data_IF_170744781501
#
_entry.id   IF_170744781501
#
_cell.length_a   1.000
_cell.length_b   1.000
_cell.length_c   1.000
_cell.angle_alpha   90.00
_cell.angle_beta   90.00
_cell.angle_gamma   90.00
#
_symmetry.space_group_name_H-M   'P 1'
#
loop_
_entity.id
_entity.type
_entity.pdbx_description
1 polymer ?
#
# COMPACT_ATOMS: atom_id res chain seq x y z
N UNK A 1 15.77 0.10 1.55
CA UNK A 1 16.74 0.98 1.76
C UNK A 1 15.98 2.10 1.91
N UNK A 2 16.01 2.94 3.39
CA UNK A 2 15.25 4.04 3.62
C UNK A 2 16.67 5.03 3.00
N UNK A 3 15.95 5.95 2.16
CA UNK A 3 16.27 7.81 1.08
C UNK A 3 16.76 8.16 1.66
N UNK A 4 17.69 8.37 3.21
CA UNK A 4 17.85 9.95 3.98
C UNK A 4 18.45 11.23 3.27
N UNK A 5 18.52 11.11 2.03
CA UNK A 5 18.42 11.84 0.96
C UNK A 5 17.55 12.90 0.32
N UNK A 6 16.51 12.18 0.15
CA UNK A 6 15.24 13.17 -0.34
C UNK A 6 14.53 14.17 1.11
N UNK A 7 15.70 15.40 0.46
CA UNK A 7 14.46 16.34 1.12
C UNK A 7 13.19 16.71 0.72
N UNK A 8 12.23 16.34 1.60
CA UNK A 8 10.83 16.19 0.48
C UNK A 8 10.82 18.02 1.14
N UNK A 9 10.02 18.74 -0.02
CA UNK A 9 9.20 19.57 0.81
C UNK A 9 8.14 19.60 1.43
N UNK A 10 7.63 21.17 2.45
CA UNK A 10 6.83 21.21 3.13
C UNK A 10 5.18 20.80 2.87
N UNK A 11 5.43 21.13 1.77
CA UNK A 11 4.10 21.19 0.74
C UNK A 11 4.36 19.48 0.72
N UNK A 12 5.23 18.72 0.41
CA UNK A 12 5.09 17.28 -0.03
C UNK A 12 4.77 16.45 0.67
N UNK A 13 5.51 16.72 2.51
CA UNK A 13 4.84 15.79 3.60
C UNK A 13 3.61 16.77 3.92
N UNK A 14 3.19 17.67 3.65
CA UNK A 14 1.83 17.73 3.77
C UNK A 14 0.84 16.96 3.42
N UNK A 15 1.08 16.88 2.10
CA UNK A 15 0.56 16.44 1.26
C UNK A 15 0.45 14.69 1.53
N UNK A 16 1.63 14.10 1.67
CA UNK A 16 2.04 12.60 2.04
C UNK A 16 1.08 11.92 3.29
N UNK A 17 1.11 13.18 4.50
CA UNK A 17 0.74 13.26 5.38
C UNK A 17 -0.76 12.62 5.49
N UNK A 18 -1.82 13.81 4.66
CA UNK A 18 -2.56 13.41 4.05
C UNK A 18 -3.27 12.17 3.77
N UNK A 19 -2.48 12.28 2.27
CA UNK A 19 -2.37 10.73 1.55
C UNK A 19 -2.31 9.52 2.51
N UNK A 20 -1.58 9.21 3.25
CA UNK A 20 -1.46 8.14 4.09
C UNK A 20 -2.77 9.00 5.53
N UNK A 21 -2.78 9.24 6.05
CA UNK A 21 -3.84 9.19 6.73
C UNK A 21 -5.40 8.71 6.50
N UNK A 22 -5.40 9.30 5.14
CA UNK A 22 -6.97 8.96 3.96
C UNK A 22 -6.71 7.40 4.06
N UNK A 23 -5.61 6.77 3.72
CA UNK A 23 -5.74 5.03 3.55
C UNK A 23 -6.14 4.72 4.98
N UNK A 24 -5.14 5.24 6.28
CA UNK A 24 -5.54 4.54 7.56
C UNK A 24 -6.82 4.78 8.08
N UNK A 25 -7.65 5.92 7.71
CA UNK A 25 -8.94 6.20 8.54
C UNK A 25 -9.66 5.41 7.24
N UNK A 26 -10.24 5.52 6.35
CA UNK A 26 -10.86 4.20 6.16
C UNK A 26 -10.83 2.93 5.97
N UNK A 27 -9.38 2.65 6.50
CA UNK A 27 -9.28 1.35 6.56
C UNK A 27 -9.60 1.07 8.51
N UNK A 28 -9.84 1.96 8.79
CA UNK A 28 -10.48 2.31 10.96
C UNK A 28 -11.82 2.25 10.67
N UNK A 29 -12.26 2.83 9.73
CA UNK A 29 -14.01 3.28 9.54
C UNK A 29 -14.72 2.67 8.67
N UNK A 30 -14.06 1.85 7.55
CA UNK A 30 -15.22 0.78 7.29
C UNK A 30 -15.71 -0.35 7.66
N UNK A 31 -16.73 -0.65 7.29
CA UNK A 31 -17.70 -1.69 8.01
C UNK A 31 -16.93 -2.93 7.17
N UNK A 32 -17.20 -4.45 8.06
CA UNK A 32 -16.53 -5.36 7.55
C UNK A 32 -14.98 -6.01 7.69
N UNK A 33 -14.96 -6.75 6.94
CA UNK A 33 -13.64 -7.47 6.98
C UNK A 33 -12.58 -6.53 6.36
N UNK A 34 -11.29 -6.20 7.43
CA UNK A 34 -10.20 -5.17 6.83
C UNK A 34 -9.21 -5.86 7.66
N UNK A 35 -7.75 -5.99 7.52
CA UNK A 35 -6.57 -6.13 7.99
C UNK A 35 -6.20 -4.72 8.80
N UNK A 36 -5.91 -4.61 10.01
CA UNK A 36 -6.01 -3.76 10.89
C UNK A 36 -4.50 -3.03 10.63
N UNK A 37 -4.76 -1.62 10.71
CA UNK A 37 -3.88 -0.39 10.49
C UNK A 37 -2.32 -0.57 11.74
N UNK A 38 -1.19 -1.72 11.28
CA UNK A 38 -0.52 -1.37 12.34
C UNK A 38 0.42 -0.05 12.59
N UNK A 39 0.93 0.37 11.24
CA UNK A 39 1.82 1.59 11.39
C UNK A 39 1.40 2.51 10.14
N UNK A 40 1.72 3.51 10.28
CA UNK A 40 1.66 4.72 9.11
C UNK A 40 2.81 5.73 9.59
N UNK A 41 3.50 5.86 8.33
CA UNK A 41 4.65 6.77 7.91
C UNK A 41 4.94 7.81 6.93
N UNK A 42 5.12 8.34 6.63
CA UNK A 42 5.59 9.55 6.21
C UNK A 42 6.88 9.62 5.64
N UNK A 43 8.10 9.00 5.81
CA UNK A 43 9.25 8.62 5.77
C UNK A 43 9.37 7.75 4.52
N UNK A 44 9.82 8.62 3.56
CA UNK A 44 10.12 8.00 2.13
C UNK A 44 11.13 6.15 2.20
N UNK A 45 10.47 5.27 1.67
CA UNK A 45 10.87 4.09 1.14
C UNK A 45 11.13 3.70 0.43
N UNK A 46 12.14 3.47 -0.82
CA UNK A 46 12.16 3.44 -1.66
C UNK A 46 11.73 4.18 -2.63
N UNK A 47 10.35 4.13 -3.43
CA UNK A 47 9.60 4.80 -4.26
C UNK A 47 8.65 5.40 -4.00
N UNK A 48 8.16 4.50 -2.99
CA UNK A 48 7.12 5.61 -1.51
C UNK A 48 7.62 6.71 -1.11
N UNK A 49 6.84 7.86 -0.96
CA UNK A 49 6.92 8.91 -0.36
C UNK A 49 6.48 8.47 1.07
N UNK A 50 5.14 7.78 1.63
CA UNK A 50 4.57 7.38 2.91
C UNK A 50 4.46 5.86 2.63
N UNK A 51 4.03 5.40 3.62
CA UNK A 51 3.69 3.78 3.98
C UNK A 51 2.60 3.98 5.09
N UNK A 52 1.40 3.44 4.51
CA UNK A 52 0.10 2.86 5.49
C UNK A 52 0.39 1.33 5.77
N UNK A 53 0.87 0.98 6.81
CA UNK A 53 0.96 -0.64 6.78
C UNK A 53 -0.31 -1.58 8.00
N UNK A 54 -1.12 -2.23 6.96
CA UNK A 54 -1.48 -3.34 7.47
C UNK A 54 -0.98 -4.49 7.83
N UNK A 55 -1.17 -5.03 8.68
CA UNK A 55 -0.78 -6.82 9.08
C UNK A 55 -2.44 -7.46 9.09
N UNK A 56 -2.37 -8.65 8.62
CA UNK A 56 -3.42 -9.50 9.04
C UNK A 56 -2.74 -9.95 9.98
N UNK A 57 -3.71 -10.17 10.97
CA UNK A 57 -4.08 -10.82 12.50
C UNK A 57 -3.49 -12.50 12.44
N UNK A 58 -3.95 -13.27 10.52
CA UNK A 58 -4.03 -14.38 10.63
C UNK A 58 -3.60 -15.23 8.97
N UNK A 59 -2.80 -15.85 9.04
CA UNK A 59 -2.68 -16.53 7.47
C UNK A 59 -4.15 -16.39 6.57
N UNK A 60 -4.48 -15.46 5.92
CA UNK A 60 -5.80 -16.14 4.83
C UNK A 60 -5.26 -16.23 3.55
N UNK A 61 -5.74 -17.25 3.48
CA UNK A 61 -5.68 -18.30 2.03
C UNK A 61 -6.55 -17.74 1.33
N UNK A 62 -7.64 -17.34 1.46
CA UNK A 62 -8.64 -16.92 0.89
C UNK A 62 -9.63 -15.40 1.09
N UNK A 63 -9.75 -14.75 0.11
CA UNK A 63 -10.44 -13.57 0.67
C UNK A 63 -11.73 -13.31 0.08
N UNK A 64 -13.27 -13.06 0.72
CA UNK A 64 -13.82 -13.15 0.48
C UNK A 64 -14.34 -11.23 -0.47
N UNK A 65 -15.57 -11.49 -0.99
CA UNK A 65 -15.98 -9.96 -1.94
C UNK A 65 -15.52 -8.88 -1.41
N UNK A 66 -16.20 -9.30 -0.33
CA UNK A 66 -16.38 -7.74 1.03
C UNK A 66 -15.15 -7.25 1.17
N UNK A 67 -14.55 -8.19 1.74
CA UNK A 67 -12.54 -7.59 1.99
C UNK A 67 -11.77 -7.08 0.84
N UNK A 68 -12.15 -7.65 -0.54
CA UNK A 68 -11.81 -6.95 -1.81
C UNK A 68 -11.99 -5.37 -1.93
N UNK A 69 -13.91 -5.72 -2.07
CA UNK A 69 -14.28 -4.25 -2.13
C UNK A 69 -13.73 -3.34 -1.21
N UNK A 70 -13.49 -3.46 0.60
CA UNK A 70 -12.91 -2.70 1.39
C UNK A 70 -10.81 -2.34 1.19
N UNK A 71 -10.81 -3.52 0.21
CA UNK A 71 -9.38 -2.62 -0.58
C UNK A 71 -9.21 -2.43 -1.16
N UNK A 72 -10.39 -1.83 -2.71
CA UNK A 72 -10.48 -1.01 -2.99
C UNK A 72 -10.47 0.43 -2.71
N UNK A 73 -11.91 0.64 -1.58
CA UNK A 73 -12.13 1.73 -0.97
C UNK A 73 -10.69 2.58 -0.12
N UNK A 74 -9.82 1.64 0.55
CA UNK A 74 -8.93 1.41 0.93
C UNK A 74 -7.98 2.15 -0.05
N UNK A 75 -7.20 1.90 -0.95
CA UNK A 75 -6.56 2.61 -1.86
C UNK A 75 -6.94 3.32 -2.61
N UNK A 76 -8.52 3.58 -2.67
CA UNK A 76 -8.84 5.25 -3.01
C UNK A 76 -8.94 6.49 -1.66
N UNK A 77 -8.64 6.01 -0.68
CA UNK A 77 -8.53 6.65 0.71
C UNK A 77 -7.54 7.59 0.62
N UNK A 78 -6.08 7.70 0.07
CA UNK A 78 -5.03 8.35 -0.17
C UNK A 78 -5.44 9.99 -1.03
N UNK A 79 -5.69 9.51 -2.06
CA UNK A 79 -6.39 10.23 -3.07
C UNK A 79 -7.29 11.22 -2.86
N UNK A 80 -8.31 10.59 -2.60
CA UNK A 80 -10.26 11.37 -1.88
C UNK A 80 -9.47 12.31 -0.68
N UNK A 81 -8.36 12.06 0.25
CA UNK A 81 -7.88 12.76 0.98
C UNK A 81 -7.13 14.01 0.37
N UNK A 82 -6.22 13.63 -0.15
CA UNK A 82 -5.86 14.94 -1.46
C UNK A 82 -6.84 16.03 -2.25
N UNK A 83 -7.81 15.43 -2.82
CA UNK A 83 -8.72 16.09 -3.46
C UNK A 83 -9.73 16.54 -2.38
N UNK A 84 -10.12 16.16 -1.18
CA UNK A 84 -10.97 17.03 -0.25
C UNK A 84 -10.72 17.96 0.62
N UNK A 85 -9.38 17.91 1.11
CA UNK A 85 -8.66 18.70 2.00
C UNK A 85 -7.56 19.54 1.13
N UNK A 86 -7.21 19.13 0.00
CA UNK A 86 -6.37 20.18 -0.40
C UNK A 86 -6.30 20.51 -1.97
N UNK A 87 -7.56 20.13 -1.96
CA UNK A 87 -8.01 20.09 -3.47
C UNK A 87 -7.24 19.69 -4.93
N UNK A 88 -6.71 18.86 -4.85
CA UNK A 88 -5.29 18.39 -5.48
C UNK A 88 -5.55 17.15 -5.77
N UNK A 89 -5.04 16.67 -6.56
CA UNK A 89 -4.73 15.04 -7.96
C UNK A 89 -3.34 15.18 -7.81
N UNK A 90 -2.74 14.04 -7.04
CA UNK A 90 -0.73 14.02 -7.42
C UNK A 90 -1.00 13.19 -8.56
N UNK A 91 0.61 12.64 -8.58
CA UNK A 91 0.76 11.28 -9.21
C UNK A 91 1.21 10.31 -7.93
N UNK A 92 0.76 10.95 -7.14
CA UNK A 92 1.12 9.82 -5.74
C UNK A 92 0.84 8.40 -5.65
N UNK A 93 -0.50 9.06 -6.30
CA UNK A 93 -1.71 8.04 -5.78
C UNK A 93 -1.74 6.75 -7.09
N UNK A 94 -0.82 7.01 -8.23
CA UNK A 94 -0.97 6.36 -9.09
C UNK A 94 -0.80 4.57 -9.56
N UNK A 95 0.12 4.41 -8.10
CA UNK A 95 0.04 2.85 -7.89
C UNK A 95 -1.31 2.48 -6.90
N UNK A 96 -1.99 3.21 -6.68
CA UNK A 96 -3.09 2.83 -5.69
C UNK A 96 -4.09 2.42 -6.43
N UNK A 97 -4.02 3.81 -7.63
CA UNK A 97 -5.67 3.23 -8.78
C UNK A 97 -4.59 2.40 -9.46
N UNK A 98 -3.87 1.72 -9.96
CA UNK A 98 -3.13 0.87 -10.83
C UNK A 98 -3.87 -0.84 -10.16
N UNK A 99 -3.30 -0.85 -8.48
CA UNK A 99 -3.70 -2.16 -7.73
C UNK A 99 -5.59 -2.23 -7.48
N UNK A 100 -6.30 -0.66 -7.50
CA UNK A 100 -7.53 -1.02 -7.08
C UNK A 100 -8.39 -1.51 -8.47
N UNK A 101 -7.26 -0.83 -9.47
CA UNK A 101 -8.15 -1.53 -11.00
C UNK A 101 -7.73 -2.96 -11.67
N UNK A 102 -6.44 -3.54 -11.28
CA UNK A 102 -6.59 -4.45 -10.96
C UNK A 102 -7.42 -5.74 -10.13
N UNK A 103 -7.43 -5.26 -8.89
CA UNK A 103 -8.35 -5.75 -8.00
C UNK A 103 -9.34 -5.87 -8.41
N UNK A 104 -10.40 -4.79 -9.09
CA UNK A 104 -11.20 -5.08 -9.41
C UNK A 104 -11.86 -5.99 -11.02
N UNK A 105 -10.64 -5.94 -11.70
CA UNK A 105 -10.59 -6.27 -12.79
C UNK A 105 -10.81 -8.22 -12.59
N UNK A 106 -9.84 -8.52 -11.93
CA UNK A 106 -9.92 -9.52 -11.39
C UNK A 106 -10.87 -9.97 -10.95
N UNK A 107 -11.43 -9.36 -9.64
CA UNK A 107 -12.97 -9.56 -9.34
C UNK A 107 -14.23 -10.10 -10.31
N UNK A 108 -14.07 -9.37 -11.68
CA UNK A 108 -14.92 -9.44 -12.79
C UNK A 108 -14.59 -10.87 -13.81
N UNK A 109 -13.24 -10.68 -13.90
CA UNK A 109 -12.83 -11.87 -15.11
C UNK A 109 -12.76 -12.88 -14.59
N UNK A 110 -11.42 -13.11 -13.53
CA UNK A 110 -11.07 -14.17 -12.82
C UNK A 110 -11.91 -14.94 -11.43
N UNK A 111 -12.55 -14.58 -10.62
CA UNK A 111 -13.09 -14.72 -9.74
C UNK A 111 -14.27 -14.77 -9.66
N UNK A 112 -15.20 -14.53 -10.51
CA UNK A 112 -16.75 -14.97 -10.76
C UNK A 112 -17.64 -14.00 -9.92
N UNK A 113 -16.80 -13.28 -9.45
CA UNK A 113 -17.60 -12.30 -7.96
C UNK A 113 -18.83 -11.07 -9.03
N UNK A 114 -18.62 -11.01 -9.90
CA UNK A 114 -19.71 -9.93 -10.41
C UNK A 114 -21.12 -10.82 -10.91
N UNK A 115 -22.21 -10.03 -10.30
CA UNK A 115 -23.78 -10.56 -10.78
C UNK A 115 -24.08 -10.60 -12.00
N UNK A 116 -23.43 -9.83 -12.79
CA UNK A 116 -24.04 -9.22 -14.32
C UNK A 116 -23.49 -10.49 -14.83
N UNK A 117 -21.93 -10.33 -14.94
CA UNK A 117 -21.48 -11.54 -15.64
C UNK A 117 -20.97 -12.75 -15.62
N UNK A 118 -21.61 -12.97 -13.91
CA UNK A 118 -21.56 -14.56 -13.46
C UNK A 118 -20.09 -15.32 -13.33
N UNK A 119 -20.43 -16.49 -12.53
CA UNK A 119 -19.16 -17.27 -12.04
C UNK A 119 -18.63 -17.80 -13.64
N UNK A 120 -17.89 -17.20 -14.03
CA UNK A 120 -17.33 -17.10 -15.38
C UNK A 120 -15.91 -16.83 -15.35
N UNK A 121 -14.70 -17.46 -16.09
CA UNK A 121 -13.42 -16.85 -16.22
C UNK A 121 -13.71 -16.19 -17.49
N UNK A 122 -13.41 -14.91 -17.67
CA UNK A 122 -13.10 -14.21 -18.39
C UNK A 122 -11.26 -13.77 -19.04
N UNK A 123 -10.83 -13.95 -17.95
CA UNK A 123 -9.16 -13.72 -17.65
C UNK A 123 -8.37 -14.44 -18.93
N UNK A 124 -8.06 -13.78 -19.83
CA UNK A 124 -6.96 -13.91 -20.70
C UNK A 124 -5.80 -14.47 -19.98
N UNK A 125 -5.54 -16.16 -20.27
CA UNK A 125 -4.06 -16.51 -19.65
C UNK A 125 -3.19 -15.26 -20.12
N UNK A 126 -2.28 -15.09 -19.47
CA UNK A 126 -1.13 -14.03 -19.45
C UNK A 126 -0.38 -15.21 -20.19
N UNK A 127 -0.02 -15.79 -21.23
CA UNK A 127 0.58 -16.62 -22.00
C UNK A 127 2.15 -16.41 -21.28
N UNK A 128 2.71 -17.41 -20.77
CA UNK A 128 4.29 -16.90 -20.46
C UNK A 128 4.84 -16.44 -21.33
N UNK A 129 5.92 -15.70 -21.88
CA UNK A 129 6.64 -15.68 -22.83
C UNK A 129 7.89 -16.43 -22.52
N UNK A 130 7.84 -17.74 -22.01
CA UNK A 130 8.92 -18.05 -22.20
C UNK A 130 8.37 -19.86 -22.52
N UNK A 131 9.20 -20.05 -23.67
CA UNK A 131 9.94 -21.01 -24.37
C UNK A 131 9.23 -20.83 -25.88
N UNK A 132 10.13 -20.58 -26.65
CA UNK A 132 10.62 -20.39 -28.24
C UNK A 132 9.88 -20.90 -29.44
N UNK A 133 10.01 -19.98 -30.50
CA UNK A 133 9.65 -20.60 -31.91
C UNK A 133 8.28 -21.50 -32.16
N UNK A 134 7.16 -21.52 -32.27
CA UNK A 134 6.20 -22.15 -32.87
C UNK A 134 5.21 -21.28 -32.91
N UNK A 135 4.92 -20.78 -34.63
CA UNK A 135 3.57 -19.73 -34.45
C UNK A 135 2.25 -20.37 -34.07
N UNK A 136 1.79 -20.66 -32.93
CA UNK A 136 1.25 -21.16 -32.28
C UNK A 136 0.04 -20.18 -31.86
N UNK A 137 -1.33 -20.01 -32.68
CA UNK A 137 -2.24 -18.60 -32.43
C UNK A 137 -2.44 -18.74 -30.58
N UNK A 138 -2.20 -17.71 -29.98
CA UNK A 138 -2.42 -17.47 -28.53
C UNK A 138 -4.05 -18.12 -28.78
N UNK A 139 -4.37 -18.88 -27.81
CA UNK A 139 -5.65 -19.91 -27.74
C UNK A 139 -6.57 -18.69 -26.48
N UNK A 140 -6.14 -17.70 -26.43
CA UNK A 140 -6.98 -16.32 -25.97
C UNK A 140 -8.44 -16.48 -26.20
N UNK A 141 -9.17 -16.42 -25.15
CA UNK A 141 -10.53 -16.91 -25.27
C UNK A 141 -11.04 -15.17 -25.87
N UNK A 142 -11.14 -14.99 -27.31
CA UNK A 142 -11.67 -13.78 -27.93
C UNK A 142 -12.70 -13.17 -27.92
N UNK A 143 -12.91 -12.57 -26.56
CA UNK A 143 -14.17 -11.55 -26.01
C UNK A 143 -15.00 -11.07 -27.17
N UNK A 144 -15.92 -11.23 -27.23
CA UNK A 144 -16.87 -10.83 -28.17
C UNK A 144 -16.53 -9.15 -27.44
N UNK A 145 -16.86 -7.70 -28.67
CA UNK A 145 -17.10 -6.68 -27.72
C UNK A 145 -17.83 -6.06 -26.95
N UNK A 146 -19.05 -6.83 -26.85
CA UNK A 146 -20.23 -6.65 -26.03
C UNK A 146 -19.93 -6.96 -24.94
N UNK A 147 -19.17 -8.37 -24.89
CA UNK A 147 -18.85 -8.50 -23.54
C UNK A 147 -17.14 -7.73 -22.97
N UNK A 148 -16.31 -7.54 -23.75
CA UNK A 148 -15.53 -6.48 -23.31
C UNK A 148 -16.24 -5.09 -22.29
N UNK A 149 -17.11 -4.54 -23.29
CA UNK A 149 -17.63 -3.40 -22.96
C UNK A 149 -18.36 -3.77 -21.40
N UNK A 150 -19.23 -5.13 -21.18
CA UNK A 150 -19.79 -5.45 -20.47
C UNK A 150 -18.74 -5.44 -18.88
N UNK A 151 -17.49 -6.24 -18.88
CA UNK A 151 -16.52 -6.22 -18.05
C UNK A 151 -16.08 -5.18 -17.77
N UNK A 152 -15.99 -4.22 -18.93
CA UNK A 152 -15.45 -2.84 -18.53
C UNK A 152 -16.13 -1.65 -17.71
N UNK A 153 -17.87 -1.82 -17.97
CA UNK A 153 -18.72 -1.16 -16.85
C UNK A 153 -18.82 -2.00 -16.12
N UNK A 154 -18.85 -3.30 -15.55
CA UNK A 154 -18.45 -3.70 -13.94
C UNK A 154 -17.68 -3.84 -13.49
N UNK A 155 -16.32 -3.42 -13.84
CA UNK A 155 -15.16 -2.97 -13.18
C UNK A 155 -14.88 -2.08 -12.79
N UNK A 156 -15.59 -0.84 -13.84
CA UNK A 156 -15.85 0.54 -13.92
C UNK A 156 -17.32 0.75 -12.37
N UNK A 157 -17.99 -0.33 -12.09
CA UNK A 157 -19.06 0.18 -11.28
C UNK A 157 -18.57 -0.30 -9.67
N UNK A 158 -17.61 -1.13 -9.60
CA UNK A 158 -16.79 -1.60 -8.52
C UNK A 158 -15.82 -0.39 -7.63
N UNK A 159 -14.93 0.27 -8.89
CA UNK A 159 -14.53 1.08 -8.29
C UNK A 159 -15.22 2.49 -7.60
N UNK A 160 -16.25 3.07 -8.63
CA UNK A 160 -17.16 4.03 -8.41
C UNK A 160 -17.92 3.91 -6.65
N UNK A 161 -18.63 2.83 -6.84
CA UNK A 161 -18.93 2.42 -5.66
C UNK A 161 -18.17 2.39 -4.44
N UNK A 162 -16.83 1.75 -4.23
CA UNK A 162 -15.68 1.96 -3.84
C UNK A 162 -15.66 3.08 -3.49
N UNK A 163 -14.66 3.84 -4.29
CA UNK A 163 -15.21 5.19 -3.98
C UNK A 163 -15.68 5.94 -3.69
N UNK A 164 -17.41 6.11 -3.84
CA UNK A 164 -18.06 6.78 -3.19
C UNK A 164 -17.82 6.64 -1.82
N UNK A 165 -17.72 5.02 -1.35
CA UNK A 165 -18.13 4.99 0.16
C UNK A 165 -16.55 5.20 0.99
N UNK A 166 -15.66 4.96 0.39
CA UNK A 166 -14.28 5.88 0.71
C UNK A 166 -14.59 7.40 1.54
N UNK A 167 -14.97 7.93 0.11
CA UNK A 167 -15.27 9.79 -0.06
C UNK A 167 -16.38 9.93 1.09
N UNK A 168 -17.74 9.39 1.25
CA UNK A 168 -18.43 9.09 2.30
C UNK A 168 -18.11 9.02 3.60
N UNK A 169 -17.08 8.02 4.30
CA UNK A 169 -16.32 7.68 5.26
C UNK A 169 -15.10 8.83 5.55
N UNK A 170 -14.41 9.21 4.52
CA UNK A 170 -13.60 10.45 5.06
C UNK A 170 -13.89 11.89 5.48
N UNK A 171 -15.38 11.96 4.43
CA UNK A 171 -16.26 13.59 4.96
C UNK A 171 -16.57 13.35 6.61
N UNK A 172 -17.33 12.06 6.89
CA UNK A 172 -17.67 11.66 8.12
C UNK A 172 -16.43 11.93 9.15
N UNK A 173 -15.49 11.96 9.36
CA UNK A 173 -14.10 11.44 9.59
C UNK A 173 -13.41 12.60 9.61
N UNK A 174 -13.46 13.97 9.01
CA UNK A 174 -12.61 15.15 8.50
C UNK A 174 -11.75 15.21 9.62
N UNK A 175 -12.28 15.22 10.98
CA UNK A 175 -11.46 16.03 11.76
C UNK A 175 -10.42 14.91 12.31
N UNK A 176 -10.54 13.92 12.23
CA UNK A 176 -9.66 12.77 12.60
C UNK A 176 -8.79 12.52 11.68
N UNK A 177 -9.04 13.17 10.42
CA UNK A 177 -8.01 13.07 8.96
C UNK A 177 -7.24 14.16 9.68
N UNK A 178 -8.09 15.33 9.79
CA UNK A 178 -6.70 16.56 10.03
C UNK A 178 -5.74 16.33 11.58
N UNK A 179 -6.77 15.99 12.48
CA UNK A 179 -5.41 15.15 13.89
C UNK A 179 -4.65 14.01 13.80
N UNK A 180 -4.63 12.93 12.46
CA UNK A 180 -3.97 12.47 12.42
C UNK A 180 -2.88 12.86 11.29
N UNK A 181 -2.99 13.60 10.29
CA UNK A 181 -2.14 14.26 9.47
C UNK A 181 -1.00 14.87 10.19
N UNK A 182 -1.87 16.16 11.30
CA UNK A 182 -1.48 16.85 11.67
C UNK A 182 -0.10 16.35 12.90
N UNK A 183 -0.45 14.84 13.72
CA UNK A 183 0.21 14.01 14.28
C UNK A 183 1.55 13.48 12.91
N UNK A 184 1.41 13.13 12.07
CA UNK A 184 2.20 12.11 11.04
C UNK A 184 3.02 13.44 10.76
N UNK A 185 2.93 14.81 10.70
CA UNK A 185 3.63 16.17 10.38
C UNK A 185 5.10 15.82 11.55
N UNK A 186 3.95 15.92 12.81
CA UNK A 186 5.03 15.73 14.08
C UNK A 186 6.40 15.11 14.27
N UNK A 187 5.34 13.71 14.20
CA UNK A 187 6.37 12.49 14.98
C UNK A 187 6.54 11.70 13.77
N UNK A 188 6.29 11.89 12.36
CA UNK A 188 6.73 11.15 10.82
C UNK A 188 6.56 9.86 10.97
N UNK A 189 5.93 9.18 11.68
CA UNK A 189 5.74 8.11 12.25
C UNK A 189 4.46 7.20 13.37
N UNK A 190 3.32 6.92 13.02
CA UNK A 190 2.45 6.88 14.47
C UNK A 190 2.08 4.74 14.33
N UNK A 191 2.74 4.71 15.45
CA UNK A 191 2.33 2.89 15.50
C UNK A 191 0.67 3.05 16.05
N UNK A 192 0.37 1.63 16.34
CA UNK A 192 -0.82 1.05 16.36
C UNK A 192 -1.72 1.67 17.56
N UNK A 193 -0.77 1.64 18.34
CA UNK A 193 -1.22 2.14 19.86
C UNK A 193 -1.74 3.75 19.75
N UNK A 194 -0.67 4.18 19.15
CA UNK A 194 -1.07 5.82 18.76
C UNK A 194 -2.40 6.55 17.90
N UNK A 195 -2.55 5.38 16.82
CA UNK A 195 -3.41 5.24 16.12
C UNK A 195 -4.64 5.26 17.02
N UNK A 196 -5.09 3.84 17.60
CA UNK A 196 -5.88 3.81 18.73
C UNK A 196 -6.17 4.85 19.65
N UNK A 197 -5.34 5.55 20.56
CA UNK A 197 -5.24 6.46 21.44
C UNK A 197 -5.68 7.61 20.49
N UNK A 198 -5.60 7.75 19.24
CA UNK A 198 -6.29 8.79 18.61
C UNK A 198 -7.47 8.85 17.85
N UNK A 199 -7.79 7.81 17.34
CA UNK A 199 -9.45 7.48 17.42
C UNK A 199 -10.19 7.18 18.40
N UNK A 200 -9.70 6.71 20.19
CA UNK A 200 -10.07 7.19 21.35
C UNK A 200 -10.67 8.51 21.51
N UNK A 201 -10.38 8.91 20.89
CA UNK A 201 -9.97 11.04 21.42
C UNK A 201 -8.94 11.36 22.51
N UNK A 202 -8.38 10.40 22.94
CA UNK A 202 -7.27 10.21 24.24
C UNK A 202 -6.09 11.03 23.45
N UNK A 203 -5.18 12.15 24.37
CA UNK A 203 -4.27 12.48 24.41
C UNK A 203 -2.98 11.73 24.05
N UNK A 204 -2.49 11.58 22.50
CA UNK A 204 -1.28 10.89 21.84
C UNK A 204 -0.25 10.88 22.77
N UNK A 205 0.04 9.95 23.13
CA UNK A 205 1.52 9.69 23.76
C UNK A 205 2.79 10.12 22.40
N UNK A 206 3.40 11.20 22.45
CA UNK A 206 4.16 11.37 21.65
C UNK A 206 5.67 11.24 21.74
N UNK A 207 6.33 9.90 21.78
CA UNK A 207 7.26 9.36 21.42
C UNK A 207 7.94 9.43 20.06
N UNK A 208 8.75 10.29 19.92
CA UNK A 208 9.54 10.83 18.87
C UNK A 208 10.47 9.37 18.68
N UNK A 209 10.97 9.00 17.42
CA UNK A 209 11.60 7.87 16.79
C UNK A 209 13.23 7.83 17.54
N UNK A 210 13.49 7.07 18.33
CA UNK A 210 14.47 7.15 18.81
C UNK A 210 15.89 7.00 18.11
N UNK A 211 16.57 7.97 17.73
CA UNK A 211 17.95 8.17 17.10
C UNK A 211 18.79 6.99 17.05
N UNK A 212 18.36 6.21 18.49
CA UNK A 212 19.90 5.06 18.59
C UNK A 212 19.30 4.05 18.28
N UNK A 213 18.78 3.40 18.32
CA UNK A 213 18.75 2.07 17.16
C UNK A 213 19.40 1.77 15.77
N UNK A 214 19.97 3.09 15.27
CA UNK A 214 20.81 2.64 14.02
C UNK A 214 22.24 2.76 14.41
N UNK A 215 22.05 3.39 15.25
CA UNK A 215 24.53 3.79 15.47
C UNK A 215 24.69 2.50 16.30
N UNK A 216 23.62 1.52 16.79
CA UNK A 216 24.04 -0.14 17.33
C UNK A 216 24.50 -1.07 16.61
N UNK A 217 23.61 -0.91 14.98
CA UNK A 217 23.42 -1.99 14.07
C UNK A 217 25.40 -1.58 13.35
N UNK A 218 25.49 -0.27 13.02
CA UNK A 218 26.96 -0.33 12.57
C UNK A 218 27.80 0.11 13.76
N UNK A 219 28.12 0.01 14.74
CA UNK A 219 29.27 -0.68 15.07
C UNK A 219 29.39 -2.19 15.34
N UNK A 220 28.00 -2.99 15.29
CA UNK A 220 28.36 -4.39 14.90
C UNK A 220 28.97 -5.15 13.62
N UNK A 221 28.59 -4.16 12.51
CA UNK A 221 28.72 -4.57 11.30
C UNK A 221 30.36 -4.23 11.04
N UNK A 222 30.87 -3.47 12.14
CA UNK A 222 32.25 -2.22 11.73
C UNK A 222 33.55 -3.23 12.42
N UNK A 223 32.80 -3.99 13.91
CA UNK A 223 33.36 -5.33 14.64
C UNK A 223 33.70 -6.44 13.58
N UNK A 224 32.91 -6.95 12.79
CA UNK A 224 32.93 -8.05 12.24
C UNK A 224 33.85 -7.91 10.43
N UNK A 225 34.22 -6.87 10.28
CA UNK A 225 34.85 -6.62 9.22
C UNK A 225 35.97 -6.60 9.43
N UNK A 226 36.51 -5.85 10.49
CA UNK A 226 38.01 -6.06 10.91
C UNK A 226 38.35 -7.49 11.61
N UNK A 227 37.61 -8.10 12.50
CA UNK A 227 37.88 -9.50 12.74
C UNK A 227 38.13 -10.25 11.63
N UNK A 228 37.95 -10.28 9.87
CA UNK A 228 38.10 -11.44 8.80
C UNK A 228 39.20 -10.75 8.22
N UNK A 229 40.17 -9.65 8.33
CA UNK A 229 41.43 -9.18 8.00
C UNK A 229 42.13 -9.80 8.86
N UNK A 230 42.28 -10.09 9.91
CA UNK A 230 43.99 -10.45 10.72
C UNK A 230 43.99 -11.82 10.40
N UNK A 231 43.13 -12.88 9.75
CA UNK A 231 43.24 -14.23 9.59
C UNK A 231 44.07 -14.74 8.34
N UNK A 232 44.07 -13.98 7.52
CA UNK A 232 44.62 -14.13 6.19
C UNK A 232 46.06 -14.04 5.86
N UNK A 233 46.78 -13.48 6.91
CA UNK A 233 48.59 -13.31 6.45
C UNK A 233 49.67 -14.25 7.46
N UNK A 234 49.54 -15.44 7.38
CA UNK A 234 50.78 -16.37 7.81
C UNK A 234 50.42 -17.51 7.56
N UNK A 235 51.37 -18.09 5.88
CA UNK A 235 51.65 -19.22 5.76
C UNK A 235 53.31 -19.19 5.44
N UNK A 236 53.93 -20.16 5.90
CA UNK A 236 55.05 -19.97 5.40
C UNK A 236 56.02 -20.22 4.19
N UNK A 237 56.77 -19.71 3.64
CA UNK A 237 57.78 -20.65 2.48
C UNK A 237 58.41 -21.74 2.77
N UNK A 238 58.44 -22.70 2.48
CA UNK A 238 58.91 -24.40 2.26
C UNK A 238 59.93 -24.30 1.12
N UNK A 239 61.13 -24.25 1.24
CA UNK A 239 62.11 -24.78 0.21
C UNK A 239 61.83 -26.24 -0.31
N UNK A 240 61.78 -26.39 -0.90
CA UNK A 240 62.74 -27.52 -2.22
C UNK A 240 62.34 -27.54 -3.04
#
# INVERSE_FOLDING_TARGET
AERRSSVMTQEQKKTTAYHEAGHAIVALKLDGPCDPVHKVTIIPRGRALGVTMQLPEEDKYTHDKKYLENQIAILMGGRLAEELILDQMTTGASNDIERASDIARRMVTSWGMSTKMGPQNYGQEEGQPFLGRGGGMSSGVMLSEETAKQIDAEVRSFIDTNYKRAKKVLKDNEDLLHKMSELLLEVETIDAQQIKELVDGKTVTRKKPSRKATAAKKAKTAEKSTAKKKTTKTSPKAKK
#
